data_IF_573593158652
#
_entry.id   IF_573593158652
#
_cell.length_a   1.000
_cell.length_b   1.000
_cell.length_c   1.000
_cell.angle_alpha   90.00
_cell.angle_beta   90.00
_cell.angle_gamma   90.00
#
_symmetry.space_group_name_H-M   'P 1'
#
loop_
_entity.id
_entity.type
_entity.pdbx_description
1 polymer ?
#
# COMPACT_ATOMS: atom_id res chain seq x y z
N UNK A 1 -8.02 -34.00 -14.62
CA UNK A 1 -7.24 -33.07 -16.19
C UNK A 1 -8.53 -32.54 -16.96
N UNK A 2 -8.43 -31.21 -16.95
CA UNK A 2 -9.36 -30.79 -18.23
C UNK A 2 -9.06 -31.49 -19.52
N UNK A 3 -10.06 -31.48 -20.44
CA UNK A 3 -10.01 -31.97 -21.85
C UNK A 3 -10.00 -30.62 -23.06
N UNK A 4 -9.07 -30.35 -23.59
CA UNK A 4 -9.52 -29.66 -25.38
C UNK A 4 -10.79 -29.68 -26.07
N UNK A 5 -11.07 -28.79 -26.72
CA UNK A 5 -12.42 -28.79 -27.56
C UNK A 5 -12.19 -29.94 -28.23
N UNK A 6 -11.26 -30.19 -29.48
CA UNK A 6 -10.73 -31.08 -29.97
C UNK A 6 -10.03 -32.45 -29.21
N UNK A 7 -9.86 -32.45 -28.31
CA UNK A 7 -10.07 -33.72 -27.56
C UNK A 7 -11.58 -34.53 -27.50
N UNK A 8 -12.47 -33.47 -26.91
CA UNK A 8 -13.92 -33.88 -26.40
C UNK A 8 -14.64 -34.38 -28.08
N UNK A 9 -14.24 -33.45 -28.84
CA UNK A 9 -14.83 -34.00 -30.22
C UNK A 9 -14.34 -35.36 -30.82
N UNK A 10 -12.97 -35.80 -30.40
CA UNK A 10 -12.60 -36.75 -30.94
C UNK A 10 -13.11 -37.84 -30.19
N UNK A 11 -13.31 -37.74 -28.50
CA UNK A 11 -13.84 -39.00 -27.73
C UNK A 11 -15.31 -39.06 -28.72
N UNK A 12 -16.51 -38.11 -28.43
CA UNK A 12 -17.58 -38.32 -28.80
C UNK A 12 -17.76 -39.22 -30.21
N UNK A 13 -17.24 -38.53 -31.35
CA UNK A 13 -16.93 -39.19 -32.85
C UNK A 13 -16.77 -40.62 -32.70
N UNK A 14 -15.70 -41.12 -31.69
CA UNK A 14 -15.06 -42.37 -31.35
C UNK A 14 -15.92 -43.38 -30.35
N UNK A 15 -16.19 -42.94 -29.22
CA UNK A 15 -17.27 -43.72 -28.50
C UNK A 15 -18.14 -43.50 -28.22
N UNK A 16 -19.13 -42.04 -28.60
CA UNK A 16 -20.64 -42.32 -29.08
C UNK A 16 -21.24 -43.73 -29.68
N UNK A 17 -20.39 -44.22 -31.14
CA UNK A 17 -20.86 -45.57 -31.32
C UNK A 17 -20.95 -46.55 -31.05
N UNK A 18 -19.88 -46.85 -30.15
CA UNK A 18 -19.48 -48.14 -28.99
C UNK A 18 -20.32 -48.26 -27.56
N UNK A 19 -20.57 -47.02 -27.14
CA UNK A 19 -21.34 -46.69 -26.00
C UNK A 19 -22.76 -46.26 -25.33
N UNK A 20 -23.39 -45.45 -26.73
CA UNK A 20 -24.27 -44.56 -26.60
C UNK A 20 -23.74 -43.17 -26.53
N UNK A 21 -24.87 -42.31 -27.26
CA UNK A 21 -23.87 -40.67 -26.91
C UNK A 21 -24.47 -40.37 -25.37
N UNK A 22 -25.20 -40.64 -25.06
CA UNK A 22 -25.55 -40.60 -23.37
C UNK A 22 -24.57 -40.89 -22.28
N UNK A 23 -23.97 -42.26 -22.76
CA UNK A 23 -22.84 -42.81 -22.29
C UNK A 23 -21.43 -41.95 -22.28
N UNK A 24 -21.36 -41.77 -23.77
CA UNK A 24 -19.92 -40.67 -24.00
C UNK A 24 -20.08 -39.36 -23.35
N UNK A 25 -21.28 -38.69 -23.33
CA UNK A 25 -21.70 -37.43 -22.95
C UNK A 25 -21.03 -37.22 -21.27
N UNK A 26 -21.78 -38.43 -20.45
CA UNK A 26 -21.31 -39.21 -18.75
C UNK A 26 -20.04 -38.97 -19.06
N UNK A 27 -19.25 -39.83 -19.35
CA UNK A 27 -17.98 -39.61 -19.71
C UNK A 27 -16.94 -38.65 -19.71
N UNK A 28 -17.49 -37.29 -20.78
CA UNK A 28 -17.25 -36.44 -21.06
C UNK A 28 -17.36 -34.92 -19.61
N UNK A 29 -18.41 -35.45 -19.28
CA UNK A 29 -18.87 -34.80 -17.70
C UNK A 29 -17.74 -34.73 -16.75
N UNK A 30 -17.06 -36.06 -16.73
CA UNK A 30 -15.96 -36.52 -15.89
C UNK A 30 -14.82 -35.43 -15.97
N UNK A 31 -14.89 -34.79 -17.11
CA UNK A 31 -13.35 -34.67 -17.78
C UNK A 31 -13.73 -33.10 -18.38
N UNK A 32 -14.31 -31.81 -17.58
CA UNK A 32 -14.39 -30.40 -17.85
C UNK A 32 -13.48 -30.13 -18.97
N UNK A 33 -14.42 -29.16 -19.71
CA UNK A 33 -14.15 -28.38 -21.07
C UNK A 33 -12.24 -27.17 -20.32
N UNK A 34 -11.20 -27.67 -21.08
CA UNK A 34 -10.25 -26.56 -21.08
C UNK A 34 -10.85 -25.11 -21.45
N UNK A 35 -11.11 -24.19 -20.78
CA UNK A 35 -11.55 -22.74 -21.04
C UNK A 35 -10.35 -21.72 -21.48
N UNK A 36 -9.10 -22.60 -21.27
CA UNK A 36 -7.92 -22.12 -22.06
C UNK A 36 -7.82 -21.83 -23.27
N UNK A 37 -8.61 -22.23 -23.97
CA UNK A 37 -8.42 -22.80 -25.60
C UNK A 37 -9.48 -21.23 -26.46
N UNK A 38 -10.34 -20.52 -25.40
CA UNK A 38 -11.13 -19.63 -25.78
C UNK A 38 -10.08 -18.06 -25.77
N UNK A 39 -9.65 -17.75 -27.41
CA UNK A 39 -8.99 -17.41 -27.34
C UNK A 39 -9.24 -16.02 -26.80
N UNK A 40 -8.78 -15.12 -26.46
CA UNK A 40 -9.44 -13.75 -25.63
C UNK A 40 -9.46 -13.16 -26.84
N UNK A 41 -10.77 -12.20 -26.73
CA UNK A 41 -11.75 -11.30 -27.99
C UNK A 41 -10.50 -10.20 -27.90
N UNK A 42 -10.28 -9.36 -28.85
CA UNK A 42 -9.54 -7.79 -28.66
C UNK A 42 -10.35 -6.73 -27.84
N UNK A 43 -11.82 -7.17 -27.23
CA UNK A 43 -12.35 -6.03 -27.23
C UNK A 43 -12.71 -6.66 -25.47
N UNK A 44 -12.30 -8.09 -24.72
CA UNK A 44 -12.01 -8.68 -23.50
C UNK A 44 -10.88 -7.68 -23.56
N UNK A 45 -9.84 -8.33 -24.05
CA UNK A 45 -7.95 -7.47 -24.10
C UNK A 45 -8.14 -5.73 -23.17
N UNK A 46 -9.03 -5.13 -24.31
CA UNK A 46 -9.06 -3.69 -24.30
C UNK A 46 -9.96 -3.69 -23.07
N UNK A 47 -10.40 -4.13 -22.54
CA UNK A 47 -11.29 -3.92 -21.15
C UNK A 47 -10.51 -4.38 -20.06
N UNK A 48 -9.82 -5.41 -19.91
CA UNK A 48 -8.73 -5.69 -18.73
C UNK A 48 -7.53 -4.88 -18.95
N UNK A 49 -7.18 -4.47 -20.07
CA UNK A 49 -6.73 -3.25 -20.11
C UNK A 49 -6.83 -1.76 -19.60
N UNK A 50 -8.13 -1.69 -19.59
CA UNK A 50 -8.95 -0.31 -18.81
C UNK A 50 -8.75 -0.41 -18.06
N UNK A 51 -9.59 -1.59 -17.57
CA UNK A 51 -9.48 -1.71 -15.99
C UNK A 51 -8.16 -1.90 -15.01
N UNK A 52 -7.51 -2.11 -15.33
CA UNK A 52 -5.72 -2.37 -15.29
C UNK A 52 -5.33 -1.39 -14.98
N UNK A 53 -5.48 -0.36 -15.72
CA UNK A 53 -5.06 0.95 -16.20
C UNK A 53 -5.94 1.83 -15.11
N UNK A 54 -7.38 1.68 -15.01
CA UNK A 54 -7.79 2.28 -13.87
C UNK A 54 -7.66 2.61 -12.61
N UNK A 55 -7.51 0.83 -12.21
CA UNK A 55 -6.91 0.50 -10.78
C UNK A 55 -5.56 1.11 -9.99
N UNK A 56 -4.70 1.10 -11.59
CA UNK A 56 -2.67 1.39 -11.22
C UNK A 56 -2.95 3.07 -11.18
N UNK A 57 -3.90 3.83 -11.89
CA UNK A 57 -4.27 5.26 -11.79
C UNK A 57 -4.64 5.32 -10.49
N UNK A 58 -5.86 4.57 -9.89
CA UNK A 58 -6.54 5.59 -8.41
C UNK A 58 -5.15 4.68 -7.32
N UNK A 59 -4.59 3.82 -7.50
CA UNK A 59 -3.66 3.78 -6.55
C UNK A 59 -2.35 4.62 -6.19
N UNK A 60 -2.00 4.98 -7.31
CA UNK A 60 -1.42 6.08 -7.47
C UNK A 60 -1.54 7.43 -6.70
N UNK A 61 -3.08 7.54 -7.10
CA UNK A 61 -3.28 9.07 -6.53
C UNK A 61 -3.62 8.24 -4.59
N UNK A 62 -4.03 7.38 -4.46
CA UNK A 62 -3.94 7.26 -3.14
C UNK A 62 -2.43 6.97 -2.29
N UNK A 63 -1.93 6.54 -3.28
CA UNK A 63 -0.25 6.58 -2.50
C UNK A 63 -0.08 8.38 -2.33
N UNK A 64 -0.30 9.15 -3.63
CA UNK A 64 0.19 10.68 -3.70
C UNK A 64 -0.72 11.35 -2.34
N UNK A 65 -1.73 10.93 -1.89
CA UNK A 65 -2.72 11.51 -1.14
C UNK A 65 -2.07 11.34 0.22
N UNK A 66 -1.74 9.65 0.75
CA UNK A 66 -1.15 9.16 1.96
C UNK A 66 -0.15 9.82 2.13
N UNK A 67 0.96 9.88 1.26
CA UNK A 67 2.57 10.83 1.29
C UNK A 67 2.21 11.92 1.22
N UNK A 68 1.16 13.19 1.46
CA UNK A 68 1.42 13.97 1.18
C UNK A 68 0.49 14.53 2.35
N UNK A 69 -0.30 13.80 3.10
CA UNK A 69 -0.46 13.73 4.82
C UNK A 69 0.81 13.37 5.76
N UNK A 70 1.55 12.14 5.01
CA UNK A 70 2.77 11.94 6.35
C UNK A 70 3.77 13.04 5.90
N UNK A 71 3.90 13.63 4.96
CA UNK A 71 4.89 14.60 4.47
C UNK A 71 4.25 15.56 5.52
N UNK A 72 3.24 16.05 5.70
CA UNK A 72 2.22 17.15 6.49
C UNK A 72 2.52 16.98 8.18
N UNK A 73 2.29 15.69 8.27
CA UNK A 73 2.65 15.24 9.81
C UNK A 73 3.63 15.51 10.44
N UNK A 74 4.85 14.67 9.68
CA UNK A 74 6.08 15.05 9.99
C UNK A 74 6.96 16.41 10.01
N UNK A 75 6.08 17.24 9.29
CA UNK A 75 6.62 18.71 9.07
C UNK A 75 5.85 19.83 10.46
N UNK A 76 4.39 19.02 10.93
CA UNK A 76 4.00 19.46 12.14
C UNK A 76 4.60 18.92 13.27
N UNK A 77 4.86 17.86 12.96
CA UNK A 77 6.02 17.12 14.78
C UNK A 77 7.71 18.36 14.99
N UNK A 78 8.22 18.36 13.35
CA UNK A 78 9.35 19.23 13.83
C UNK A 78 8.88 20.77 14.13
N UNK A 79 7.87 20.99 13.65
CA UNK A 79 7.84 22.77 14.47
C UNK A 79 7.79 22.71 15.47
N UNK A 80 6.69 21.63 16.24
CA UNK A 80 6.49 21.16 17.41
C UNK A 80 7.52 21.05 18.53
N UNK A 81 8.75 20.53 17.79
CA UNK A 81 10.06 20.25 18.65
C UNK A 81 10.66 21.23 18.24
N UNK A 82 10.86 21.56 17.44
CA UNK A 82 11.56 23.53 17.55
C UNK A 82 11.14 24.32 18.20
N UNK A 83 9.80 24.22 18.43
CA UNK A 83 9.29 25.02 19.37
C UNK A 83 9.46 25.16 20.96
N UNK A 84 9.66 23.87 21.12
CA UNK A 84 9.51 23.31 21.92
C UNK A 84 11.40 23.37 22.72
N UNK A 85 12.28 22.83 21.51
CA UNK A 85 13.73 23.23 21.95
C UNK A 85 13.95 25.00 22.05
N UNK A 86 13.25 25.77 21.80
CA UNK A 86 13.45 26.91 22.37
C UNK A 86 12.77 27.94 22.98
N UNK A 87 11.33 26.83 23.51
CA UNK A 87 11.20 27.25 25.17
C UNK A 87 11.87 27.22 25.95
N UNK A 88 12.61 25.43 25.66
CA UNK A 88 13.79 25.14 26.71
C UNK A 88 14.87 25.76 26.46
N UNK A 89 15.27 26.03 25.37
CA UNK A 89 16.63 27.03 25.65
C UNK A 89 16.39 28.67 26.50
N UNK A 90 15.62 28.85 26.06
CA UNK A 90 14.95 30.42 26.42
C UNK A 90 14.73 30.09 28.16
N UNK A 91 14.62 29.21 28.71
CA UNK A 91 14.51 28.61 30.27
C UNK A 91 15.93 28.74 30.57
N UNK A 92 16.43 27.68 29.95
CA UNK A 92 17.84 27.66 30.68
C UNK A 92 18.70 28.98 30.20
N UNK A 93 18.52 29.58 29.59
CA UNK A 93 19.51 30.93 29.22
C UNK A 93 18.70 31.89 30.80
N UNK A 94 17.56 31.51 30.89
CA UNK A 94 17.12 32.98 31.79
C UNK A 94 17.44 32.17 33.02
N UNK A 95 17.19 30.54 33.60
CA UNK A 95 18.10 30.57 34.57
C UNK A 95 19.47 30.54 34.86
N UNK A 96 20.41 30.43 33.81
CA UNK A 96 21.79 31.00 33.77
C UNK A 96 22.27 32.23 34.04
N UNK A 97 21.58 33.27 33.48
CA UNK A 97 21.38 34.51 33.87
C UNK A 97 20.60 35.22 35.47
N UNK A 98 19.64 34.47 35.58
CA UNK A 98 19.17 34.96 37.31
C UNK A 98 20.40 34.29 38.25
N UNK A 99 20.92 33.33 37.72
CA UNK A 99 22.03 32.29 38.98
C UNK A 99 23.30 33.13 38.25
N UNK A 100 23.75 33.44 37.53
CA UNK A 100 24.56 34.42 37.44
C UNK A 100 24.83 35.83 38.33
N UNK A 101 23.52 36.34 38.30
CA UNK A 101 23.66 37.95 38.72
C UNK A 101 23.34 37.41 40.04
N UNK A 102 22.48 36.52 40.93
CA UNK A 102 22.17 36.29 42.23
C UNK A 102 23.54 35.87 42.59
N UNK A 103 24.37 35.04 42.62
CA UNK A 103 26.13 34.69 42.85
C UNK A 103 26.96 36.09 42.73
N UNK A 104 26.48 37.30 41.79
CA UNK A 104 27.26 38.30 41.82
C UNK A 104 27.05 39.27 42.60
N UNK A 105 25.88 39.38 42.97
CA UNK A 105 25.07 40.21 43.81
C UNK A 105 25.54 39.50 45.05
N UNK A 106 25.73 38.62 45.82
CA UNK A 106 26.04 37.65 46.90
C UNK A 106 27.53 38.36 47.15
N UNK A 107 28.60 38.10 46.40
CA UNK A 107 29.48 38.21 46.54
C UNK A 107 29.84 40.10 46.52
N UNK A 108 28.82 40.45 45.76
CA UNK A 108 29.28 42.10 46.38
C UNK A 108 28.83 42.66 47.58
N UNK A 109 27.53 41.91 48.44
CA UNK A 109 27.00 41.88 49.84
C UNK A 109 28.37 41.50 50.69
N UNK A 110 28.91 40.29 50.21
CA UNK A 110 30.06 39.86 51.47
C UNK A 110 31.27 40.73 50.66
N UNK A 111 31.44 41.45 50.12
CA UNK A 111 32.86 42.11 50.02
C UNK A 111 31.87 43.49 50.65
N UNK A 112 31.37 44.23 50.66
CA UNK A 112 30.64 45.86 51.73
C UNK A 112 30.87 44.80 53.17
N UNK A 113 30.56 44.03 53.72
CA UNK A 113 30.69 43.37 54.49
C UNK A 113 31.76 43.53 55.57
N UNK A 114 33.03 43.16 54.75
CA UNK A 114 34.36 43.16 54.96
C UNK A 114 34.65 44.52 55.36
#
# INVERSE_FOLDING_TARGET
MALTASQRSTILKNFAPMLGEEVAEALLSQFPANDLETPATRDFVRAECIALKSDVTHQIDQLRTELKAEIGDVRTELKAEIGDLRTELQRELRLHLVATLTFVGALLTAFRLL
#
